data_IF_029672989549
#
_entry.id   IF_029672989549
#
_cell.length_a   1.000
_cell.length_b   1.000
_cell.length_c   1.000
_cell.angle_alpha   90.00
_cell.angle_beta   90.00
_cell.angle_gamma   90.00
#
_symmetry.space_group_name_H-M   'P 1'
#
loop_
_entity.id
_entity.type
_entity.pdbx_description
1 polymer ?
#
# COMPACT_ATOMS: atom_id res chain seq x y z
N UNK A 1 -9.57 12.29 -19.80
CA UNK A 1 -8.70 11.60 -19.52
C UNK A 1 -9.37 10.76 -17.79
N UNK A 2 -10.40 9.87 -17.93
CA UNK A 2 -10.84 9.38 -16.75
C UNK A 2 -10.03 8.49 -16.10
N UNK A 3 -9.52 8.96 -14.92
CA UNK A 3 -8.21 8.08 -14.01
C UNK A 3 -9.48 7.32 -13.31
N UNK A 4 -8.90 5.54 -13.00
CA UNK A 4 -9.42 4.94 -12.35
C UNK A 4 -10.00 5.36 -10.85
N UNK A 5 -10.77 6.43 -10.89
CA UNK A 5 -11.31 7.42 -9.69
C UNK A 5 -12.89 6.08 -9.37
N UNK A 6 -13.23 5.89 -10.72
CA UNK A 6 -14.98 5.24 -10.64
C UNK A 6 -15.17 4.25 -9.58
N UNK A 7 -13.82 3.03 -8.90
CA UNK A 7 -14.46 2.27 -8.17
C UNK A 7 -14.74 3.36 -6.93
N UNK A 8 -13.30 3.85 -6.58
CA UNK A 8 -13.56 4.92 -5.73
C UNK A 8 -14.85 6.44 -5.53
N UNK A 9 -15.82 5.87 -6.54
CA UNK A 9 -16.89 7.40 -6.22
C UNK A 9 -17.86 6.03 -6.48
N UNK A 10 -17.97 4.84 -6.86
CA UNK A 10 -18.98 3.90 -6.11
C UNK A 10 -18.77 3.46 -5.01
N UNK A 11 -17.92 3.58 -3.87
CA UNK A 11 -17.46 3.34 -3.02
C UNK A 11 -18.13 4.69 -2.29
N UNK A 12 -17.49 6.05 -2.61
CA UNK A 12 -18.83 6.86 -2.35
C UNK A 12 -19.88 7.24 -2.39
N UNK A 13 -20.95 6.86 -3.52
CA UNK A 13 -22.06 6.76 -3.88
C UNK A 13 -22.70 5.26 -3.11
N UNK A 14 -21.51 4.24 -2.53
CA UNK A 14 -22.52 3.19 -1.48
C UNK A 14 -22.63 4.13 -0.54
N UNK A 15 -21.48 4.72 0.34
CA UNK A 15 -21.73 5.23 1.70
C UNK A 15 -22.87 6.16 1.35
N UNK A 16 -23.39 6.91 0.98
CA UNK A 16 -23.85 7.93 0.75
C UNK A 16 -25.41 7.38 0.60
N UNK A 17 -25.72 5.83 0.11
CA UNK A 17 -26.86 5.07 -0.38
C UNK A 17 -27.12 4.76 1.34
N UNK A 18 -26.29 3.95 2.09
CA UNK A 18 -25.77 3.32 3.25
C UNK A 18 -26.73 4.42 4.74
N UNK A 19 -25.71 5.54 4.39
CA UNK A 19 -26.52 7.12 5.25
C UNK A 19 -27.77 7.10 5.02
N UNK A 20 -28.30 7.14 4.35
CA UNK A 20 -30.03 7.65 3.75
C UNK A 20 -30.55 6.68 3.98
N UNK A 21 -30.07 5.39 3.80
CA UNK A 21 -31.12 3.94 4.65
C UNK A 21 -30.83 3.99 6.48
N UNK A 22 -30.05 5.30 6.94
CA UNK A 22 -29.85 5.05 8.46
C UNK A 22 -28.65 4.72 9.05
N UNK A 23 -27.70 4.43 8.14
CA UNK A 23 -26.20 3.94 9.32
C UNK A 23 -25.21 5.24 9.29
N UNK A 24 -24.72 5.34 10.20
CA UNK A 24 -24.17 6.60 10.53
C UNK A 24 -22.67 6.08 10.03
N UNK A 25 -21.61 6.74 9.32
CA UNK A 25 -20.45 6.96 8.90
C UNK A 25 -20.43 5.08 8.45
N UNK A 26 -20.96 4.69 7.68
CA UNK A 26 -20.93 3.44 7.10
C UNK A 26 -19.42 2.43 6.99
N UNK A 27 -18.87 3.43 6.39
CA UNK A 27 -17.72 3.14 5.68
C UNK A 27 -16.32 2.66 7.09
N UNK A 28 -16.77 3.07 8.13
CA UNK A 28 -15.85 2.69 9.37
C UNK A 28 -16.30 1.54 9.78
N UNK A 29 -17.28 1.27 10.01
CA UNK A 29 -17.52 -0.33 10.10
C UNK A 29 -16.64 -1.96 9.48
N UNK A 30 -16.18 -1.37 8.62
CA UNK A 30 -15.12 -2.27 7.68
C UNK A 30 -13.71 -1.70 7.84
N UNK A 31 -13.46 -0.32 9.16
CA UNK A 31 -12.38 0.74 9.21
C UNK A 31 -11.30 1.03 7.52
N UNK A 32 -12.69 1.49 6.80
CA UNK A 32 -12.17 2.58 5.59
C UNK A 32 -12.66 3.88 6.01
N UNK A 33 -11.79 4.85 5.55
CA UNK A 33 -12.04 6.20 5.60
C UNK A 33 -11.10 6.85 4.48
N UNK A 34 -12.18 7.62 3.91
CA UNK A 34 -11.30 7.92 2.44
C UNK A 34 -10.36 9.59 2.95
N UNK A 35 -9.00 9.12 2.68
CA UNK A 35 -7.87 10.27 2.93
C UNK A 35 -7.34 10.75 1.65
N UNK A 36 -6.11 11.80 1.52
CA UNK A 36 -5.42 12.03 0.62
C UNK A 36 -4.60 12.14 0.88
N UNK A 37 -3.18 12.52 0.11
CA UNK A 37 -1.89 13.17 0.40
C UNK A 37 -1.63 13.77 1.83
N UNK A 38 -2.53 14.50 2.47
CA UNK A 38 -2.32 14.90 3.60
C UNK A 38 -1.84 13.93 4.25
N UNK A 39 -2.26 12.75 4.68
CA UNK A 39 -2.03 11.33 5.60
C UNK A 39 -1.07 10.58 5.38
N UNK A 40 0.43 11.05 5.07
CA UNK A 40 1.28 10.75 4.71
C UNK A 40 2.28 10.63 6.29
N UNK A 41 3.28 9.15 6.70
CA UNK A 41 4.16 9.29 7.43
C UNK A 41 5.87 9.61 6.58
N UNK A 42 6.83 9.84 7.20
CA UNK A 42 8.11 9.19 6.62
C UNK A 42 8.18 8.71 5.70
N UNK A 43 7.16 7.13 6.55
CA UNK A 43 7.76 5.67 6.00
C UNK A 43 7.41 5.63 4.82
N UNK A 44 6.12 6.76 4.37
CA UNK A 44 5.26 6.28 3.40
C UNK A 44 5.91 6.84 1.82
N UNK A 45 5.79 5.57 0.91
CA UNK A 45 6.73 5.88 -0.32
C UNK A 45 6.60 7.27 -1.25
N UNK A 46 7.31 8.16 -1.31
CA UNK A 46 7.55 8.99 -2.30
C UNK A 46 6.41 9.21 -3.67
N UNK A 47 5.84 8.29 -4.21
CA UNK A 47 5.78 8.02 -5.31
C UNK A 47 4.32 7.08 -4.96
N UNK A 48 4.03 6.67 -3.75
CA UNK A 48 2.37 6.27 -3.31
C UNK A 48 1.76 7.36 -3.18
N UNK A 49 0.50 7.39 -3.78
CA UNK A 49 -0.59 8.53 -3.88
C UNK A 49 -1.53 7.98 -2.84
N UNK A 50 -1.87 8.81 -1.56
CA UNK A 50 -2.87 7.74 -0.64
C UNK A 50 -4.35 8.63 -1.08
N UNK A 51 -5.25 7.11 -0.95
CA UNK A 51 -6.95 7.32 -1.15
C UNK A 51 -7.29 6.52 0.29
N UNK A 52 -6.81 6.17 1.20
CA UNK A 52 -7.82 5.88 2.80
C UNK A 52 -6.87 5.62 3.33
N UNK A 53 -7.56 5.65 4.73
CA UNK A 53 -6.63 5.12 6.24
C UNK A 53 -7.59 4.42 6.76
N UNK A 54 -7.38 3.83 8.03
CA UNK A 54 -8.10 2.57 8.69
C UNK A 54 -8.34 3.76 9.79
N UNK A 55 -8.28 4.68 10.63
CA UNK A 55 -8.44 5.53 11.78
C UNK A 55 -7.70 5.00 12.52
N UNK A 56 -6.95 4.13 12.85
CA UNK A 56 -6.09 2.81 13.53
C UNK A 56 -4.47 3.06 13.39
N UNK A 57 -3.57 2.79 14.06
CA UNK A 57 -2.43 3.30 14.11
C UNK A 57 -1.98 3.71 13.33
N UNK A 58 -2.45 4.67 12.70
CA UNK A 58 -1.75 5.34 11.13
C UNK A 58 -1.40 4.21 9.57
N UNK A 59 -2.61 3.34 9.85
CA UNK A 59 -2.34 2.40 8.56
C UNK A 59 -2.94 3.14 7.46
N UNK A 60 -2.68 3.20 6.43
CA UNK A 60 -3.43 3.61 5.25
C UNK A 60 -2.66 2.95 4.01
N UNK A 61 -3.59 3.15 2.69
CA UNK A 61 -3.81 2.87 1.61
C UNK A 61 -3.69 3.87 0.32
N UNK A 62 -2.56 3.09 -0.61
CA UNK A 62 -2.45 4.34 -1.53
C UNK A 62 -1.89 3.10 -2.75
N UNK A 63 -2.14 3.90 -3.69
CA UNK A 63 -1.65 3.68 -5.53
C UNK A 63 -0.10 4.01 -5.42
N UNK A 64 0.88 2.56 -6.02
CA UNK A 64 2.04 2.52 -6.03
C UNK A 64 1.86 2.96 -7.66
N UNK A 65 2.31 4.30 -7.76
CA UNK A 65 2.39 4.66 -9.22
C UNK A 65 3.76 4.65 -10.27
N UNK A 66 4.93 3.64 -9.75
CA UNK A 66 6.01 3.88 -9.99
C UNK A 66 6.82 5.25 -10.82
N UNK A 67 6.81 6.22 -9.83
CA UNK A 67 6.98 7.55 -9.78
C UNK A 67 6.24 7.87 -11.06
N UNK A 68 4.87 8.07 -11.08
CA UNK A 68 4.98 8.39 -12.28
C UNK A 68 3.92 7.57 -13.46
N UNK A 69 4.73 6.54 -13.47
CA UNK A 69 5.07 5.31 -14.75
C UNK A 69 3.46 5.13 -15.24
N UNK A 70 2.94 4.37 -13.90
CA UNK A 70 1.69 3.73 -13.53
C UNK A 70 0.71 5.24 -13.99
N UNK A 71 0.22 5.57 -14.82
CA UNK A 71 -0.72 6.68 -15.47
C UNK A 71 -2.34 6.48 -15.15
N UNK A 72 -2.39 5.22 -15.01
CA UNK A 72 -3.82 4.69 -15.00
C UNK A 72 -3.86 4.08 -13.47
N UNK A 73 -4.80 4.81 -12.95
CA UNK A 73 -4.78 4.10 -11.52
C UNK A 73 -5.53 2.85 -11.03
N UNK A 74 -6.22 2.62 -11.95
CA UNK A 74 -7.60 1.16 -12.20
C UNK A 74 -5.92 0.30 -12.41
N UNK A 75 -5.36 0.15 -12.74
CA UNK A 75 -3.52 -0.63 -12.98
C UNK A 75 -2.73 -0.64 -11.83
N UNK A 76 -2.81 0.35 -10.69
CA UNK A 76 -1.82 0.42 -10.19
C UNK A 76 -1.80 -0.53 -9.05
N UNK A 77 -0.91 -0.96 -8.45
CA UNK A 77 -0.93 -1.72 -7.41
C UNK A 77 -1.25 -0.80 -5.81
N UNK A 78 -1.92 -1.98 -5.68
CA UNK A 78 -2.29 -1.00 -3.53
C UNK A 78 -1.25 -1.58 -2.86
N UNK A 79 -0.29 -0.35 -1.84
CA UNK A 79 0.60 -0.42 -0.91
C UNK A 79 -0.21 -0.49 0.15
N UNK A 80 -0.40 -1.04 1.20
CA UNK A 80 -0.62 -1.27 2.51
C UNK A 80 0.68 -0.63 3.16
N UNK A 81 0.09 0.58 4.13
CA UNK A 81 1.59 1.19 5.17
C UNK A 81 0.82 0.88 6.72
N UNK A 82 1.67 0.29 7.29
CA UNK A 82 1.40 0.24 8.98
C UNK A 82 2.76 0.62 9.78
N UNK A 83 2.70 1.66 9.90
CA UNK A 83 3.89 2.32 10.65
C UNK A 83 4.61 1.31 12.14
N UNK A 84 3.49 0.64 12.64
CA UNK A 84 3.69 -0.18 13.55
C UNK A 84 4.45 -1.49 13.70
N UNK A 85 4.30 -2.26 12.43
CA UNK A 85 4.47 -3.41 11.76
C UNK A 85 5.93 -3.32 11.20
N UNK A 86 6.97 -4.04 11.37
CA UNK A 86 7.98 -4.88 10.68
C UNK A 86 7.87 -6.20 10.20
N UNK A 87 8.22 -6.39 8.52
CA UNK A 87 7.91 -4.81 7.92
C UNK A 87 7.17 -3.88 7.77
N UNK A 88 7.27 -2.53 7.82
CA UNK A 88 5.87 -1.52 7.34
C UNK A 88 4.87 -1.47 6.71
N UNK A 89 5.19 -1.83 5.36
CA UNK A 89 5.12 -1.55 4.31
C UNK A 89 4.91 -3.48 3.52
N UNK A 90 3.48 -3.29 2.53
CA UNK A 90 3.47 -4.60 2.02
C UNK A 90 2.00 -4.03 0.43
N UNK A 91 2.74 -4.46 -0.75
CA UNK A 91 1.34 -4.36 -1.71
C UNK A 91 0.45 -5.45 -1.21
N UNK A 92 -0.63 -5.24 -1.05
CA UNK A 92 -1.59 -5.74 -0.74
C UNK A 92 -2.38 -6.19 -1.82
N UNK A 93 -2.28 -5.31 -2.59
CA UNK A 93 -3.88 -5.51 -3.65
C UNK A 93 -2.52 -5.46 -5.51
N UNK A 94 -3.63 -5.80 -5.96
CA UNK A 94 -2.53 -5.83 -7.61
C UNK A 94 -3.86 -4.32 -8.13
N UNK A 95 -4.54 -4.31 -7.30
CA UNK A 95 -5.44 -3.29 -7.88
C UNK A 95 -6.68 -2.36 -7.08
N UNK A 96 -7.16 -1.57 -7.24
CA UNK A 96 -8.41 -1.07 -6.40
C UNK A 96 -9.41 -2.48 -6.23
N UNK A 97 -9.96 -2.83 -7.62
CA UNK A 97 -10.42 -3.90 -7.22
C UNK A 97 -10.39 -4.82 -6.57
N UNK A 98 -8.90 -5.47 -6.34
CA UNK A 98 -8.62 -6.72 -5.75
C UNK A 98 -8.57 -6.40 -4.33
N UNK A 99 -8.26 -5.24 -4.04
CA UNK A 99 -8.01 -4.24 -2.67
C UNK A 99 -9.51 -4.34 -1.86
N UNK A 100 -10.71 -4.27 -2.37
CA UNK A 100 -11.39 -4.10 -1.80
C UNK A 100 -12.56 -5.79 -1.98
N UNK A 101 -12.06 -6.65 -2.89
CA UNK A 101 -12.42 -7.56 -2.59
C UNK A 101 -11.50 -8.22 -1.38
N UNK A 102 -10.26 -7.89 -1.41
CA UNK A 102 -9.40 -8.78 -0.47
C UNK A 102 -10.19 -7.69 1.06
N UNK A 103 -10.83 -7.03 1.36
CA UNK A 103 -11.94 -6.01 2.14
C UNK A 103 -12.89 -7.47 2.83
N UNK A 104 -14.01 -7.35 0.99
CA UNK A 104 -14.78 -8.20 1.48
C UNK A 104 -14.40 -9.88 2.17
N UNK A 105 -12.87 -10.18 1.70
CA UNK A 105 -12.92 -11.53 2.02
C UNK A 105 -12.29 -11.30 3.99
N UNK A 106 -11.68 -10.46 4.36
CA UNK A 106 -11.22 -10.33 5.20
C UNK A 106 -11.88 -9.43 6.58
N UNK A 107 -12.81 -8.87 5.99
CA UNK A 107 -14.66 -8.29 6.62
C UNK A 107 -13.77 -6.83 6.88
N UNK A 108 -12.64 -6.06 6.91
CA UNK A 108 -12.62 -5.07 7.13
C UNK A 108 -10.99 -4.58 6.60
N UNK A 109 -10.91 -3.74 6.23
CA UNK A 109 -9.74 -3.00 5.68
C UNK A 109 -8.39 -3.18 6.63
N UNK A 110 -8.98 -2.57 8.16
CA UNK A 110 -8.33 -2.56 8.90
C UNK A 110 -7.18 -3.72 9.43
N UNK A 111 -7.88 -4.72 8.82
CA UNK A 111 -7.40 -6.24 9.37
C UNK A 111 -6.23 -6.56 8.37
N UNK A 112 -5.95 -5.79 6.89
CA UNK A 112 -5.18 -6.09 5.88
C UNK A 112 -4.12 -5.31 6.39
N UNK A 113 -4.07 -4.27 7.65
CA UNK A 113 -2.95 -4.18 8.13
C UNK A 113 -1.77 -5.00 8.78
N UNK A 114 -2.58 -5.91 9.45
CA UNK A 114 -1.96 -7.22 9.89
C UNK A 114 -1.11 -8.10 8.60
N UNK A 115 -1.54 -8.33 7.77
CA UNK A 115 -1.10 -8.87 6.67
C UNK A 115 0.56 -8.36 6.28
N UNK A 116 0.34 -7.23 6.68
CA UNK A 116 1.77 -6.65 6.07
C UNK A 116 3.00 -7.24 6.34
N UNK A 117 2.94 -8.22 7.56
CA UNK A 117 3.85 -9.30 8.45
C UNK A 117 3.99 -10.70 8.13
N UNK A 118 2.57 -10.97 7.83
CA UNK A 118 2.53 -12.48 7.22
C UNK A 118 3.06 -12.99 5.80
N UNK A 119 3.94 -13.84 6.14
CA UNK A 119 4.37 -14.40 5.21
C UNK A 119 4.91 -15.77 5.00
N UNK A 120 4.62 -16.60 5.91
CA UNK A 120 5.02 -18.00 5.95
C UNK A 120 3.70 -18.68 6.55
N UNK A 121 3.33 -20.38 5.81
CA UNK A 121 2.25 -20.88 6.37
C UNK A 121 2.13 -21.03 7.54
N UNK A 122 2.59 -20.58 8.63
CA UNK A 122 3.02 -20.95 9.98
C UNK A 122 1.88 -19.73 11.00
N UNK A 123 2.41 -18.63 9.89
CA UNK A 123 2.02 -17.45 10.46
C UNK A 123 0.52 -17.02 9.85
N UNK A 124 0.18 -17.59 8.94
CA UNK A 124 -1.07 -17.80 8.16
C UNK A 124 -1.91 -18.37 8.84
N UNK A 125 -1.84 -19.75 9.65
CA UNK A 125 -2.46 -20.48 10.60
C UNK A 125 -2.80 -19.53 11.71
N UNK A 126 -1.75 -19.08 12.29
CA UNK A 126 -2.00 -18.24 13.07
C UNK A 126 -2.73 -16.93 12.84
N UNK A 127 -3.04 -16.16 11.80
CA UNK A 127 -3.69 -15.12 11.74
C UNK A 127 -5.57 -15.43 11.28
N UNK A 128 -5.43 -16.76 11.02
CA UNK A 128 -6.78 -17.08 10.32
C UNK A 128 -7.64 -17.61 11.78
N UNK A 129 -6.48 -17.90 12.92
CA UNK A 129 -6.76 -19.01 14.05
C UNK A 129 -7.17 -17.36 14.83
N UNK A 130 -6.49 -16.41 15.02
CA UNK A 130 -6.62 -15.45 15.50
C UNK A 130 -7.65 -14.19 15.25
N UNK A 131 -8.01 -14.42 14.07
CA UNK A 131 -9.04 -13.45 13.41
C UNK A 131 -10.04 -14.53 13.61
N UNK A 132 -10.61 -15.73 13.43
CA UNK A 132 -11.30 -16.44 13.84
C UNK A 132 -11.96 -16.05 15.74
N UNK A 133 -11.27 -16.40 16.28
CA UNK A 133 -10.97 -16.15 17.94
C UNK A 133 -11.66 -14.44 17.99
N UNK A 134 -11.24 -13.48 17.59
CA UNK A 134 -11.66 -12.14 17.11
C UNK A 134 -12.79 -12.10 16.59
N UNK A 135 -13.54 -13.04 15.42
CA UNK A 135 -14.89 -12.57 14.91
C UNK A 135 -16.04 -13.03 16.32
N UNK A 136 -15.77 -14.53 17.08
CA UNK A 136 -16.48 -15.66 17.55
C UNK A 136 -16.56 -14.49 18.82
N UNK A 137 -15.71 -13.71 19.15
CA UNK A 137 -15.84 -12.68 20.03
C UNK A 137 -16.79 -11.47 20.03
N UNK A 138 -16.48 -10.93 18.78
CA UNK A 138 -17.05 -9.62 18.77
C UNK A 138 -18.58 -10.18 19.05
N UNK A 139 -18.81 -11.35 17.71
CA UNK A 139 -20.33 -11.99 17.47
C UNK A 139 -21.37 -11.98 19.03
N UNK A 140 -20.33 -12.48 19.87
CA UNK A 140 -20.91 -13.08 21.26
C UNK A 140 -20.94 -12.05 22.37
N UNK A 141 -20.06 -11.09 22.20
CA UNK A 141 -20.33 -10.00 23.08
C UNK A 141 -21.52 -9.21 22.38
N UNK A 142 -22.71 -8.61 23.57
CA UNK A 142 -23.71 -7.81 23.44
C UNK A 142 -23.43 -6.20 22.68
N UNK A 143 -22.08 -5.76 23.30
CA UNK A 143 -21.71 -4.32 23.18
C UNK A 143 -21.87 -4.01 21.97
N UNK A 144 -20.71 -5.78 21.13
CA UNK A 144 -20.23 -4.57 19.87
C UNK A 144 -21.51 -5.75 18.78
N UNK A 145 -22.86 -6.09 19.23
CA UNK A 145 -23.68 -6.78 18.19
C UNK A 145 -24.04 -5.26 17.13
N UNK A 146 -24.25 -4.30 17.41
CA UNK A 146 -24.45 -3.60 16.61
C UNK A 146 -23.86 -3.31 15.40
N UNK A 147 -22.23 -3.32 15.59
CA UNK A 147 -21.04 -3.23 14.90
C UNK A 147 -20.97 -4.39 13.91
N UNK A 148 -20.69 -5.64 14.49
CA UNK A 148 -20.98 -6.79 13.55
C UNK A 148 -22.10 -6.43 12.84
N UNK A 149 -23.18 -6.08 12.93
CA UNK A 149 -24.45 -6.33 12.29
C UNK A 149 -24.59 -5.22 11.32
N UNK A 150 -23.74 -3.96 11.34
CA UNK A 150 -23.78 -2.68 10.23
C UNK A 150 -22.33 -2.85 9.30
N UNK A 151 -21.12 -3.84 10.09
CA UNK A 151 -19.88 -4.39 9.19
C UNK A 151 -20.75 -5.62 8.38
N UNK A 152 -21.80 -6.18 8.51
CA UNK A 152 -22.11 -7.45 7.63
C UNK A 152 -23.17 -6.73 6.62
N UNK A 153 -23.43 -5.55 6.92
CA UNK A 153 -24.66 -4.93 5.88
C UNK A 153 -23.63 -4.13 4.81
N UNK A 154 -22.65 -3.04 5.22
CA UNK A 154 -21.83 -2.70 4.30
C UNK A 154 -21.31 -3.84 3.42
N UNK A 155 -20.78 -4.74 4.24
CA UNK A 155 -20.02 -5.49 2.91
C UNK A 155 -20.59 -6.86 2.41
N UNK A 156 -22.38 -6.51 2.59
CA UNK A 156 -22.96 -7.34 1.38
C UNK A 156 -23.36 -6.25 0.34
N UNK A 157 -23.48 -5.01 0.93
CA UNK A 157 -23.74 -3.85 -0.34
C UNK A 157 -22.52 -4.05 -1.55
N UNK A 158 -21.42 -4.07 -0.57
CA UNK A 158 -20.02 -4.65 -1.21
C UNK A 158 -20.02 -5.56 -2.42
N UNK A 159 -20.55 -6.82 -1.65
CA UNK A 159 -20.77 -7.70 -2.72
C UNK A 159 -21.89 -7.51 -3.45
N UNK A 160 -23.13 -7.64 -3.17
CA UNK A 160 -24.43 -6.96 -4.23
C UNK A 160 -24.69 -5.76 -5.17
N UNK A 161 -24.19 -4.73 -4.66
CA UNK A 161 -24.12 -3.62 -5.23
C UNK A 161 -22.88 -3.60 -6.19
N UNK A 162 -22.12 -3.55 -5.83
CA UNK A 162 -20.80 -3.32 -6.53
C UNK A 162 -20.00 -5.02 -7.21
N UNK A 163 -20.65 -6.07 -6.81
CA UNK A 163 -20.01 -7.24 -7.70
C UNK A 163 -18.89 -7.56 -7.10
N UNK A 164 -18.21 -7.20 -6.01
CA UNK A 164 -17.10 -7.73 -5.30
C UNK A 164 -17.44 -8.80 -4.50
N UNK A 165 -16.61 -10.22 -5.65
CA UNK A 165 -16.03 -11.63 -4.89
C UNK A 165 -15.01 -11.73 -4.28
N UNK A 166 -15.13 -12.35 -3.09
CA UNK A 166 -13.78 -13.00 -2.33
C UNK A 166 -13.01 -13.54 -3.26
N UNK A 167 -11.73 -13.54 -2.19
CA UNK A 167 -10.60 -14.01 -3.12
C UNK A 167 -10.70 -15.22 -2.59
N UNK A 168 -10.25 -16.43 -2.89
CA UNK A 168 -10.78 -18.02 -2.11
C UNK A 168 -9.45 -18.48 -1.72
N UNK A 169 -8.28 -17.80 -1.93
CA UNK A 169 -6.77 -17.84 -1.37
C UNK A 169 -6.14 -16.48 -1.44
N UNK A 170 -6.27 -16.46 0.25
CA UNK A 170 -5.76 -15.30 0.45
C UNK A 170 -3.77 -15.19 0.49
N UNK A 171 -3.79 -16.16 0.69
CA UNK A 171 -2.29 -16.29 0.84
C UNK A 171 -1.57 -16.74 -0.51
N UNK A 172 -2.17 -17.55 -1.29
CA UNK A 172 -1.47 -17.81 -2.31
C UNK A 172 -1.67 -16.40 -3.32
N UNK A 173 -2.64 -15.54 -3.43
CA UNK A 173 -2.81 -14.63 -3.69
C UNK A 173 -1.71 -13.25 -3.55
N UNK A 174 -1.85 -13.38 -2.26
CA UNK A 174 -0.09 -12.15 -2.10
C UNK A 174 1.01 -12.88 -1.99
N UNK A 175 1.19 -13.87 -2.21
CA UNK A 175 2.75 -14.55 -2.62
C UNK A 175 2.88 -14.70 -4.19
N UNK A 176 1.60 -14.56 -5.15
CA UNK A 176 1.43 -14.48 -6.15
C UNK A 176 2.19 -12.98 -7.05
N UNK A 177 1.38 -12.46 -6.01
CA UNK A 177 1.58 -10.74 -6.19
C UNK A 177 3.15 -10.03 -6.06
N UNK A 178 4.05 -10.72 -5.39
CA UNK A 178 5.34 -10.54 -4.30
C UNK A 178 5.85 -11.34 -5.91
N UNK A 179 5.61 -12.59 -6.44
CA UNK A 179 6.77 -13.09 -6.89
C UNK A 179 6.31 -12.43 -8.80
N UNK A 180 5.12 -12.20 -8.97
CA UNK A 180 4.82 -10.91 -9.95
C UNK A 180 5.89 -9.88 -10.00
N UNK A 181 5.86 -8.79 -8.49
CA UNK A 181 6.72 -7.85 -8.70
C UNK A 181 7.82 -7.79 -8.91
N UNK A 182 8.40 -9.33 -8.70
CA UNK A 182 9.89 -9.44 -8.72
C UNK A 182 10.36 -10.15 -9.66
N UNK A 183 8.91 -10.74 -10.42
CA UNK A 183 9.62 -10.78 -12.23
C UNK A 183 9.44 -10.15 -12.89
N UNK A 184 8.90 -8.71 -12.74
CA UNK A 184 8.74 -7.74 -13.98
C UNK A 184 10.54 -7.09 -13.57
N UNK A 185 11.43 -7.50 -13.30
CA UNK A 185 13.24 -7.02 -13.26
C UNK A 185 13.24 -5.98 -12.61
N UNK A 186 12.48 -5.63 -10.77
CA UNK A 186 12.13 -4.82 -10.17
C UNK A 186 13.91 -4.65 -9.81
N UNK A 187 14.04 -3.58 -9.46
CA UNK A 187 15.32 -2.62 -8.55
C UNK A 187 14.86 -3.45 -6.92
N UNK A 188 15.72 -4.10 -6.28
CA UNK A 188 14.97 -3.82 -5.15
C UNK A 188 14.90 -2.93 -4.11
N UNK A 189 14.30 -2.42 -3.25
CA UNK A 189 14.61 -1.34 -2.04
C UNK A 189 14.32 -2.11 -1.28
N UNK A 190 14.61 -1.29 0.01
CA UNK A 190 14.90 -0.99 1.45
C UNK A 190 13.23 -1.71 1.94
N UNK A 191 12.38 -0.85 1.74
CA UNK A 191 11.27 -0.70 2.24
C UNK A 191 10.23 -2.33 1.33
N UNK A 192 10.76 -2.97 0.67
CA UNK A 192 10.57 -4.32 -0.20
C UNK A 192 9.85 -4.00 -1.26
N UNK A 193 9.18 -2.71 -1.73
CA UNK A 193 8.18 -2.53 -3.01
C UNK A 193 8.89 -2.37 -4.48
N UNK A 194 10.27 -2.11 -3.96
CA UNK A 194 10.82 -2.32 -5.41
C UNK A 194 10.59 -1.56 -6.61
N UNK A 195 11.48 -0.88 -7.63
CA UNK A 195 11.56 -0.06 -8.66
C UNK A 195 11.38 -1.07 -10.14
N UNK A 196 10.04 -0.44 -10.78
CA UNK A 196 10.05 -1.42 -12.14
C UNK A 196 10.85 -0.67 -13.26
N UNK A 197 11.60 -1.37 -13.93
CA UNK A 197 12.66 -0.37 -14.76
C UNK A 197 12.20 0.25 -15.94
N UNK A 198 12.59 1.43 -16.79
CA UNK A 198 12.39 2.36 -17.03
C UNK A 198 12.14 1.42 -18.52
N UNK A 199 13.64 0.93 -19.17
CA UNK A 199 13.81 0.60 -20.70
C UNK A 199 13.64 -0.88 -20.91
N UNK A 200 12.20 -0.94 -19.91
CA UNK A 200 11.55 -2.59 -20.70
C UNK A 200 12.52 -3.87 -19.60
N UNK A 201 11.48 -4.91 -19.58
CA UNK A 201 11.86 -6.00 -19.31
C UNK A 201 13.29 -6.64 -19.31
N UNK A 202 13.97 -5.90 -20.84
CA UNK A 202 15.40 -6.91 -22.03
C UNK A 202 16.71 -5.96 -21.33
N UNK A 203 16.40 -5.20 -20.43
CA UNK A 203 17.64 -4.50 -19.73
C UNK A 203 17.79 -4.80 -18.26
N UNK A 204 18.30 -5.87 -18.37
CA UNK A 204 18.86 -6.33 -16.91
C UNK A 204 19.43 -5.13 -16.03
N UNK A 205 18.27 -4.42 -14.85
CA UNK A 205 19.32 -3.63 -14.06
C UNK A 205 20.43 -4.00 -14.00
N UNK A 206 21.67 -3.21 -14.70
CA UNK A 206 23.07 -3.63 -13.95
C UNK A 206 22.99 -3.61 -13.00
N UNK A 207 23.19 -4.73 -11.81
CA UNK A 207 23.04 -5.26 -10.42
C UNK A 207 23.88 -4.25 -9.29
N UNK A 208 25.10 -3.14 -10.00
CA UNK A 208 25.86 -2.65 -9.81
C UNK A 208 25.61 -1.54 -9.41
N UNK A 209 24.44 -1.14 -9.31
CA UNK A 209 23.96 0.73 -8.84
C UNK A 209 22.99 0.48 -7.88
N UNK A 210 23.25 -0.18 -6.87
CA UNK A 210 22.21 -0.13 -5.55
C UNK A 210 23.63 0.92 -4.37
N UNK A 211 22.41 2.23 -4.26
CA UNK A 211 23.21 2.85 -3.37
C UNK A 211 23.57 1.79 -1.79
N UNK A 212 24.97 1.84 -1.22
CA UNK A 212 25.31 0.78 0.03
C UNK A 212 24.47 1.45 0.96
N UNK A 213 23.41 1.88 1.40
CA UNK A 213 22.67 2.57 2.74
C UNK A 213 22.83 1.51 3.61
N UNK A 214 23.17 0.25 3.69
CA UNK A 214 23.31 -1.53 4.30
C UNK A 214 23.96 -1.38 5.40
N UNK A 215 25.38 -0.30 5.36
CA UNK A 215 26.57 -0.21 6.00
C UNK A 215 27.36 0.99 6.83
N UNK A 216 26.14 2.11 6.63
CA UNK A 216 26.60 3.60 7.07
C UNK A 216 25.31 4.28 8.46
N UNK A 217 25.53 4.46 9.51
CA UNK A 217 24.09 4.82 10.42
C UNK A 217 23.81 6.20 9.59
N UNK A 218 22.42 6.20 9.71
CA UNK A 218 21.81 7.60 9.28
C UNK A 218 22.57 9.14 9.00
N UNK A 219 23.73 9.05 9.99
CA UNK A 219 24.41 10.37 10.29
C UNK A 219 25.65 10.56 9.25
N UNK A 220 26.11 9.56 8.22
CA UNK A 220 27.60 9.88 7.43
C UNK A 220 26.96 9.59 5.94
N UNK A 221 26.42 9.46 5.52
CA UNK A 221 26.45 9.78 3.94
C UNK A 221 27.09 11.03 3.62
N UNK A 222 28.54 11.28 2.65
CA UNK A 222 28.53 12.70 2.25
C UNK A 222 27.99 12.72 1.30
N UNK A 223 27.61 13.85 1.37
CA UNK A 223 26.43 14.92 0.15
C UNK A 223 27.28 14.85 -1.33
N UNK A 224 28.35 14.87 -1.42
CA UNK A 224 29.61 14.51 -2.47
C UNK A 224 29.27 13.04 -3.54
N UNK A 225 28.78 12.31 -2.50
CA UNK A 225 29.14 11.09 -2.88
C UNK A 225 27.62 10.89 -3.31
N UNK A 226 26.44 10.83 -2.66
CA UNK A 226 25.44 11.36 -3.34
C UNK A 226 25.14 12.22 -4.82
N UNK A 227 25.54 13.03 -4.39
CA UNK A 227 25.46 13.97 -5.91
C UNK A 227 26.09 12.81 -7.07
N UNK A 228 27.36 12.44 -6.87
CA UNK A 228 28.32 11.33 -7.68
C UNK A 228 27.05 10.30 -8.41
N UNK A 229 26.52 9.57 -7.34
CA UNK A 229 25.74 8.60 -7.43
C UNK A 229 24.63 9.03 -8.37
N UNK A 230 24.00 10.11 -8.23
CA UNK A 230 22.79 10.60 -8.94
C UNK A 230 23.12 11.19 -10.40
N UNK A 231 24.32 11.69 -10.65
CA UNK A 231 24.92 12.06 -11.66
C UNK A 231 24.78 10.74 -12.40
N UNK A 232 25.64 9.96 -12.17
CA UNK A 232 25.86 8.35 -12.70
C UNK A 232 24.74 7.46 -12.97
N UNK A 233 23.95 7.36 -11.91
CA UNK A 233 23.16 6.02 -11.70
C UNK A 233 21.91 6.04 -12.60
N UNK A 234 21.45 5.33 -13.39
CA UNK A 234 20.54 4.95 -14.51
C UNK A 234 19.17 5.89 -13.94
N UNK A 235 18.10 6.13 -14.40
CA UNK A 235 16.99 6.59 -13.80
C UNK A 235 15.91 5.88 -12.88
N UNK A 236 15.81 4.52 -13.41
CA UNK A 236 15.34 3.51 -12.54
C UNK A 236 15.97 3.52 -10.92
N UNK A 237 17.86 3.60 -10.92
CA UNK A 237 18.35 3.26 -9.93
C UNK A 237 17.92 4.86 -9.18
N UNK A 238 17.95 5.88 -9.63
CA UNK A 238 17.77 7.18 -8.98
C UNK A 238 16.38 6.95 -8.14
N UNK A 239 15.16 6.11 -9.04
CA UNK A 239 14.11 6.18 -8.23
C UNK A 239 14.19 5.35 -7.11
N UNK A 240 14.98 3.70 -6.90
CA UNK A 240 15.28 3.14 -6.26
C UNK A 240 16.25 3.61 -4.73
N UNK A 241 17.08 5.01 -5.34
CA UNK A 241 17.65 5.86 -4.51
C UNK A 241 16.24 6.59 -3.22
N UNK A 242 15.76 7.26 -4.32
CA UNK A 242 15.11 8.12 -4.04
C UNK A 242 13.91 7.09 -2.82
N UNK A 243 13.20 6.11 -2.72
CA UNK A 243 12.53 5.64 -2.26
C UNK A 243 13.49 4.96 -1.03
N UNK A 244 14.57 4.28 -0.84
CA UNK A 244 15.35 3.80 0.22
C UNK A 244 16.01 4.97 1.19
N UNK A 245 15.69 6.48 0.31
CA UNK A 245 16.52 7.73 1.21
C UNK A 245 15.55 8.31 1.97
N UNK A 246 14.30 8.35 1.84
CA UNK A 246 12.91 8.73 2.12
C UNK A 246 12.60 7.76 3.17
N UNK A 247 12.53 6.21 2.94
CA UNK A 247 12.78 4.91 4.67
C UNK A 247 13.40 5.75 5.13
N UNK A 248 14.74 5.47 4.77
CA UNK A 248 15.74 5.96 6.19
C UNK A 248 15.84 7.00 6.73
N UNK A 249 15.35 8.07 6.28
CA UNK A 249 15.42 8.96 7.34
C UNK A 249 16.53 9.89 6.51
N UNK A 250 17.03 10.16 5.17
CA UNK A 250 18.40 10.32 5.07
C UNK A 250 18.04 11.65 4.17
N UNK A 251 16.65 11.86 4.18
CA UNK A 251 16.18 12.96 3.47
C UNK A 251 14.51 13.37 3.78
N UNK A 252 14.68 15.00 4.14
CA UNK A 252 13.14 15.40 4.43
C UNK A 252 13.55 16.57 4.20
N UNK A 253 11.97 17.62 3.52
CA UNK A 253 11.47 18.39 3.15
C UNK A 253 12.51 20.02 3.32
N UNK A 254 13.53 19.79 4.46
CA UNK A 254 14.39 21.19 4.94
C UNK A 254 15.84 20.62 4.23
N UNK A 255 16.01 19.25 3.82
CA UNK A 255 17.46 19.14 3.20
C UNK A 255 17.72 19.66 1.79
N UNK A 256 18.95 19.88 0.98
CA UNK A 256 19.31 20.10 -0.01
C UNK A 256 18.82 18.74 -0.83
N UNK A 257 18.75 17.63 -0.98
CA UNK A 257 18.59 16.64 -1.23
C UNK A 257 16.86 16.21 -0.94
N UNK A 258 16.57 17.14 -1.06
CA UNK A 258 14.53 17.16 -1.30
C UNK A 258 14.76 17.93 -2.65
N UNK A 259 14.94 19.00 -2.77
CA UNK A 259 15.10 19.27 -4.45
C UNK A 259 15.91 18.67 -5.38
N UNK A 260 17.17 17.48 -5.00
CA UNK A 260 17.28 16.86 -5.96
C UNK A 260 16.28 15.65 -6.23
N UNK A 261 15.83 15.41 -5.63
CA UNK A 261 14.86 14.29 -5.64
C UNK A 261 13.35 14.45 -5.99
N UNK A 262 13.19 15.90 -5.63
CA UNK A 262 12.09 16.67 -6.69
C UNK A 262 11.64 15.97 -7.96
N UNK A 263 12.91 16.44 -8.72
CA UNK A 263 13.33 16.41 -9.69
C UNK A 263 13.52 15.01 -10.37
N UNK A 264 13.76 13.62 -9.24
CA UNK A 264 13.73 12.19 -10.00
C UNK A 264 12.00 12.25 -10.38
N UNK A 265 11.37 12.62 -10.28
CA UNK A 265 10.03 12.54 -11.04
C UNK A 265 10.40 12.95 -12.64
N UNK A 266 10.20 11.68 -13.45
CA UNK A 266 10.04 11.65 -14.62
C UNK A 266 9.53 13.25 -15.36
N UNK A 267 10.27 13.73 -15.59
CA UNK A 267 10.21 14.89 -16.46
C UNK A 267 8.87 13.75 -17.79
N UNK A 268 8.02 14.41 -17.91
CA UNK A 268 7.11 14.00 -18.76
C UNK A 268 7.29 14.17 -20.62
#
# INVERSE_FOLDING_TARGET
>A
MGYGIDLLEHMRALEQKLIREGLDRPLEYIHFRFADNSFRYTITPPDMHVFAETGCDGIHYGFLTDFGRITDLEEASIVCVSPTDDPPLRIIARNLEDFFRLVVTIGSAGELGSLVSVRTPRQWERYWADLAESRHEEATDPQLRNFVTCRQTVLHHMQTDLGLEPIPDVMRYLNDLEIQRRSAGWIPTIDGLGVVPIDGPDRKPAADYVFPFADTSRDHIPLDDIRAYLAAAPPAHRCAFARDAFFWWVVDETSELWLLLHNVHIQH
#
